data_IF_814411158945
#
_entry.id   IF_814411158945
#
_cell.length_a   1.000
_cell.length_b   1.000
_cell.length_c   1.000
_cell.angle_alpha   90.00
_cell.angle_beta   90.00
_cell.angle_gamma   90.00
#
_symmetry.space_group_name_H-M   'P 1'
#
loop_
_entity.id
_entity.type
_entity.pdbx_description
1 polymer ?
#
# COMPACT_ATOMS: atom_id res chain seq x y z
N UNK A 1 63.54 6.20 20.92
CA UNK A 1 63.02 6.31 22.67
C UNK A 1 61.65 6.46 22.81
N UNK A 2 61.31 5.94 23.64
CA UNK A 2 61.20 4.39 24.59
C UNK A 2 60.18 3.25 24.37
N UNK A 3 59.88 2.79 23.89
CA UNK A 3 59.60 1.22 24.96
C UNK A 3 58.52 1.00 25.03
N UNK A 4 57.71 0.32 24.56
CA UNK A 4 57.29 -0.91 24.78
C UNK A 4 56.43 -1.66 26.01
N UNK A 5 55.31 -2.55 25.45
CA UNK A 5 55.39 -3.68 24.97
C UNK A 5 54.41 -4.51 24.91
N UNK A 6 54.60 -5.81 23.97
CA UNK A 6 54.08 -6.77 23.85
C UNK A 6 52.16 -6.95 24.02
N UNK A 7 51.94 -7.30 23.08
CA UNK A 7 52.26 -8.76 21.73
C UNK A 7 51.66 -10.15 22.98
N UNK A 8 50.40 -10.36 22.58
CA UNK A 8 49.83 -11.83 22.03
C UNK A 8 48.49 -12.08 21.26
N UNK A 9 48.85 -12.66 20.16
CA UNK A 9 48.46 -14.20 19.74
C UNK A 9 47.66 -15.09 20.53
N UNK A 10 46.99 -15.14 19.34
CA UNK A 10 45.74 -16.74 19.94
C UNK A 10 44.92 -16.45 18.91
N UNK A 11 45.27 -17.39 17.36
CA UNK A 11 44.01 -18.19 16.63
C UNK A 11 42.96 -19.11 17.50
N UNK A 12 42.39 -19.56 16.40
CA UNK A 12 40.62 -19.47 16.67
C UNK A 12 40.76 -21.69 17.29
N UNK A 13 40.27 -21.55 18.33
CA UNK A 13 39.72 -22.57 19.15
C UNK A 13 38.43 -22.79 19.59
N UNK A 14 37.60 -24.24 19.55
CA UNK A 14 36.71 -24.55 18.42
C UNK A 14 35.53 -25.16 19.65
N UNK A 15 34.85 -25.04 18.99
CA UNK A 15 33.23 -26.04 20.21
C UNK A 15 32.65 -24.98 21.11
N UNK A 16 31.54 -24.64 21.09
CA UNK A 16 30.68 -25.57 20.93
C UNK A 16 29.46 -25.53 20.21
N UNK A 17 28.86 -26.24 19.70
CA UNK A 17 27.73 -26.18 18.95
C UNK A 17 26.78 -26.40 20.02
N UNK A 18 25.13 -25.96 20.24
CA UNK A 18 24.55 -26.19 20.77
C UNK A 18 24.52 -27.58 20.13
N UNK A 19 23.77 -28.92 21.19
CA UNK A 19 23.74 -30.36 20.73
C UNK A 19 22.50 -30.35 19.93
N UNK A 20 22.26 -30.62 18.57
CA UNK A 20 21.37 -31.34 17.80
C UNK A 20 21.08 -32.39 18.77
N UNK A 21 19.93 -32.28 19.14
CA UNK A 21 19.12 -33.52 19.92
C UNK A 21 18.40 -34.39 18.65
N UNK A 22 18.60 -35.85 18.31
CA UNK A 22 17.50 -36.76 17.53
C UNK A 22 16.11 -36.93 17.98
N UNK A 23 15.25 -36.86 16.67
CA UNK A 23 13.90 -37.16 17.02
C UNK A 23 13.83 -38.37 17.48
N UNK A 24 13.19 -38.69 18.75
CA UNK A 24 12.22 -40.03 19.04
C UNK A 24 13.16 -40.16 20.55
N UNK A 25 13.07 -40.16 21.67
CA UNK A 25 12.91 -40.77 23.07
C UNK A 25 12.84 -39.64 24.03
N UNK A 26 11.02 -40.32 24.55
CA UNK A 26 10.38 -38.84 25.57
C UNK A 26 11.32 -39.12 27.07
N UNK A 27 11.60 -37.90 27.39
CA UNK A 27 11.66 -38.26 28.92
C UNK A 27 10.33 -39.00 29.60
N UNK A 28 10.59 -39.80 30.46
CA UNK A 28 10.10 -40.65 31.58
C UNK A 28 9.55 -38.97 32.57
N UNK A 29 8.71 -39.21 32.63
CA UNK A 29 7.46 -38.11 33.82
C UNK A 29 6.69 -38.88 34.23
N UNK A 30 6.68 -39.22 35.62
CA UNK A 30 6.19 -40.25 36.63
C UNK A 30 4.94 -40.45 36.33
N UNK A 31 4.24 -41.72 36.71
CA UNK A 31 3.07 -42.16 36.35
C UNK A 31 2.02 -41.16 36.95
N UNK A 32 1.70 -40.26 36.73
CA UNK A 32 0.38 -39.72 37.08
C UNK A 32 -0.50 -40.47 36.32
N UNK A 33 -1.10 -41.73 37.48
CA UNK A 33 -1.92 -42.43 37.03
C UNK A 33 -3.81 -41.58 36.83
N UNK A 34 -4.40 -41.84 36.24
CA UNK A 34 -5.72 -41.07 35.79
C UNK A 34 -6.29 -41.18 37.13
N UNK A 35 -7.51 -39.92 37.50
CA UNK A 35 -7.83 -39.68 38.08
C UNK A 35 -9.41 -39.15 37.40
N UNK A 36 -9.87 -40.04 37.15
CA UNK A 36 -10.33 -41.78 37.28
C UNK A 36 -11.96 -41.43 37.40
N UNK A 37 -12.03 -42.48 36.09
CA UNK A 37 -13.02 -42.73 35.90
C UNK A 37 -13.79 -43.32 36.83
N UNK A 38 -13.10 -43.80 38.33
CA UNK A 38 -13.62 -44.41 39.62
C UNK A 38 -13.97 -42.77 40.20
N UNK A 39 -13.76 -42.17 40.30
CA UNK A 39 -14.33 -40.46 40.54
C UNK A 39 -15.79 -40.57 39.90
N UNK A 40 -16.03 -40.63 38.98
CA UNK A 40 -17.36 -40.22 38.64
C UNK A 40 -18.40 -41.95 38.49
N UNK A 41 -17.52 -42.92 39.31
CA UNK A 41 -18.13 -43.97 39.45
C UNK A 41 -18.59 -44.23 41.06
N UNK A 42 -17.80 -43.33 41.82
CA UNK A 42 -17.75 -43.24 43.06
C UNK A 42 -19.11 -41.71 43.37
N UNK A 43 -18.94 -40.82 42.21
CA UNK A 43 -19.87 -40.25 42.73
C UNK A 43 -21.70 -40.68 42.06
N UNK A 44 -21.37 -41.17 41.00
CA UNK A 44 -22.96 -42.42 40.51
C UNK A 44 -23.19 -43.21 41.50
N UNK A 45 -22.21 -43.81 42.19
CA UNK A 45 -22.72 -44.83 43.23
C UNK A 45 -22.93 -44.16 44.63
N UNK A 46 -22.68 -43.16 44.71
CA UNK A 46 -23.09 -42.56 46.09
C UNK A 46 -24.16 -41.96 45.70
N UNK A 47 -24.92 -41.19 44.67
CA UNK A 47 -25.89 -40.53 44.17
C UNK A 47 -26.57 -41.72 43.97
N UNK A 48 -26.86 -42.72 43.58
CA UNK A 48 -27.15 -44.37 43.32
C UNK A 48 -27.60 -44.86 44.77
N UNK A 49 -26.78 -44.79 45.60
CA UNK A 49 -26.80 -45.73 46.86
C UNK A 49 -28.20 -44.23 48.09
N UNK A 50 -27.68 -42.82 47.52
CA UNK A 50 -28.30 -41.76 47.94
C UNK A 50 -29.78 -42.13 48.05
N UNK A 51 -30.19 -41.99 46.02
CA UNK A 51 -31.42 -42.29 45.90
C UNK A 51 -32.25 -43.66 46.71
N UNK A 52 -31.26 -45.15 46.26
CA UNK A 52 -32.14 -46.23 47.13
C UNK A 52 -31.86 -45.71 48.73
N UNK A 53 -31.13 -45.05 49.42
CA UNK A 53 -31.26 -45.30 50.91
C UNK A 53 -32.83 -44.04 50.98
N UNK A 54 -32.97 -42.82 49.96
CA UNK A 54 -34.36 -42.22 50.25
C UNK A 54 -35.65 -43.19 49.18
N UNK A 55 -35.51 -43.91 48.84
CA UNK A 55 -36.46 -44.86 48.40
C UNK A 55 -36.98 -45.93 49.49
N UNK A 56 -35.67 -46.60 50.13
CA UNK A 56 -36.16 -47.15 51.53
C UNK A 56 -36.32 -46.89 52.75
N UNK A 57 -35.78 -45.80 52.77
CA UNK A 57 -36.08 -45.52 55.03
C UNK A 57 -36.50 -44.18 54.56
N UNK A 58 -37.16 -43.19 54.02
CA UNK A 58 -38.65 -42.45 53.69
C UNK A 58 -39.52 -42.91 54.18
N UNK A 59 -40.57 -44.11 53.71
CA UNK A 59 -41.95 -44.50 54.29
C UNK A 59 -41.38 -44.79 55.55
N UNK A 60 -40.36 -45.22 56.44
CA UNK A 60 -40.09 -45.35 58.17
C UNK A 60 -40.19 -44.00 58.60
N UNK A 61 -40.14 -43.04 57.97
CA UNK A 61 -40.04 -41.74 58.93
C UNK A 61 -40.77 -40.64 58.75
N UNK A 62 -42.29 -40.81 58.31
CA UNK A 62 -42.88 -40.03 58.29
C UNK A 62 -44.21 -40.77 59.22
N UNK A 63 -44.59 -40.03 60.09
CA UNK A 63 -45.85 -40.78 61.18
C UNK A 63 -46.92 -40.75 60.37
N UNK A 64 -47.91 -41.90 60.40
CA UNK A 64 -49.00 -42.14 60.08
C UNK A 64 -50.04 -41.27 60.73
N UNK A 65 -50.56 -40.66 60.50
CA UNK A 65 -51.83 -39.76 61.29
C UNK A 65 -52.67 -40.58 61.93
N UNK A 66 -52.77 -41.18 62.96
CA UNK A 66 -54.12 -42.26 63.50
C UNK A 66 -55.06 -41.00 63.71
N UNK A 67 -55.96 -40.82 63.01
CA UNK A 67 -56.95 -39.91 63.43
C UNK A 67 -58.53 -41.10 63.24
N UNK A 68 -58.81 -41.28 65.06
CA UNK A 68 -59.89 -41.44 65.18
C UNK A 68 -61.27 -41.02 65.39
N UNK A 69 -62.37 -41.08 64.43
CA UNK A 69 -63.58 -41.44 64.99
C UNK A 69 -64.28 -39.75 65.60
N UNK A 70 -65.35 -39.06 65.01
CA UNK A 70 -66.58 -39.58 64.86
C UNK A 70 -66.97 -38.68 63.47
N UNK A 71 -67.97 -39.08 62.94
CA UNK A 71 -69.28 -38.37 62.19
C UNK A 71 -69.96 -38.91 60.91
N UNK A 72 -70.89 -40.16 61.26
CA UNK A 72 -72.16 -39.95 60.57
C UNK A 72 -72.05 -41.39 59.47
N UNK A 73 -72.45 -42.01 59.16
CA UNK A 73 -72.62 -43.19 57.93
C UNK A 73 -73.78 -42.08 57.18
N UNK A 74 -72.86 -42.20 55.67
CA UNK A 74 -74.09 -41.66 54.94
C UNK A 74 -73.49 -42.33 53.31
N UNK A 75 -74.34 -43.97 53.36
CA UNK A 75 -74.09 -44.50 52.15
C UNK A 75 -74.93 -44.04 50.67
N UNK A 76 -74.03 -43.71 49.90
CA UNK A 76 -74.57 -43.31 48.46
C UNK A 76 -72.97 -43.74 47.66
N UNK A 77 -73.50 -44.42 46.37
CA UNK A 77 -72.80 -45.71 46.21
C UNK A 77 -71.67 -45.71 44.79
N UNK A 78 -70.76 -46.81 45.58
CA UNK A 78 -69.55 -47.03 44.22
C UNK A 78 -69.88 -47.02 43.06
N UNK A 79 -70.40 -46.07 42.21
CA UNK A 79 -69.61 -46.28 40.71
C UNK A 79 -68.00 -46.38 40.34
N UNK A 80 -67.40 -46.82 41.12
CA UNK A 80 -66.06 -46.68 40.79
C UNK A 80 -65.19 -48.30 39.87
N UNK A 81 -66.15 -49.17 39.58
CA UNK A 81 -66.40 -50.00 38.66
C UNK A 81 -65.89 -49.88 37.12
N UNK A 82 -66.51 -49.06 36.56
CA UNK A 82 -66.58 -48.23 35.38
C UNK A 82 -65.74 -47.10 34.88
N UNK A 83 -65.23 -46.20 35.75
CA UNK A 83 -64.54 -45.40 35.59
C UNK A 83 -62.71 -45.97 35.91
N UNK A 84 -62.56 -46.30 36.14
CA UNK A 84 -61.27 -47.50 35.97
C UNK A 84 -60.67 -47.36 34.71
N UNK A 85 -61.07 -48.06 33.84
CA UNK A 85 -60.75 -48.48 32.17
C UNK A 85 -60.43 -47.02 31.98
N UNK A 86 -61.76 -46.55 31.98
CA UNK A 86 -61.28 -45.55 30.63
C UNK A 86 -61.01 -44.40 31.34
N UNK A 87 -60.68 -44.16 32.69
CA UNK A 87 -59.80 -42.95 33.39
C UNK A 87 -57.89 -43.54 33.12
N UNK A 88 -57.82 -44.92 33.01
CA UNK A 88 -56.91 -45.08 32.25
C UNK A 88 -56.26 -45.16 31.11
N UNK A 89 -57.79 -45.13 30.22
CA UNK A 89 -57.47 -45.01 28.72
C UNK A 89 -57.22 -43.59 28.07
N UNK A 90 -58.00 -42.94 28.84
CA UNK A 90 -57.52 -41.29 29.32
C UNK A 90 -56.27 -40.78 29.44
N UNK A 91 -55.49 -41.27 30.21
CA UNK A 91 -54.08 -41.02 30.59
C UNK A 91 -52.92 -41.64 29.89
N UNK A 92 -53.50 -43.17 28.97
CA UNK A 92 -52.45 -43.38 28.38
C UNK A 92 -52.80 -42.84 26.63
N UNK A 93 -53.74 -42.39 26.56
CA UNK A 93 -54.05 -41.11 25.55
C UNK A 93 -53.19 -39.92 25.46
N UNK A 94 -53.32 -39.01 26.93
CA UNK A 94 -52.57 -38.06 27.25
C UNK A 94 -50.87 -38.42 27.20
N UNK A 95 -50.41 -39.50 27.60
CA UNK A 95 -49.57 -39.90 27.92
C UNK A 95 -48.51 -39.76 26.34
N UNK A 96 -49.63 -40.85 25.00
CA UNK A 96 -48.97 -40.86 24.45
C UNK A 96 -49.00 -39.83 23.56
N UNK A 97 -49.75 -38.09 23.45
CA UNK A 97 -49.51 -37.29 22.87
C UNK A 97 -48.72 -36.63 23.45
N UNK A 98 -48.34 -36.40 24.46
CA UNK A 98 -47.31 -35.81 24.97
C UNK A 98 -45.71 -36.18 24.54
N UNK A 99 -45.68 -37.62 24.45
CA UNK A 99 -44.75 -38.10 24.49
C UNK A 99 -44.32 -38.08 22.38
N UNK A 100 -45.27 -37.82 21.60
CA UNK A 100 -45.30 -37.39 20.69
C UNK A 100 -44.96 -36.14 20.30
N UNK A 101 -45.01 -35.02 21.00
CA UNK A 101 -44.95 -33.71 20.57
C UNK A 101 -43.71 -33.44 21.36
N UNK A 102 -43.41 -34.09 22.70
CA UNK A 102 -41.85 -33.59 23.03
C UNK A 102 -41.06 -34.90 21.93
N UNK A 103 -40.79 -35.74 21.22
CA UNK A 103 -40.19 -36.21 20.14
C UNK A 103 -39.72 -35.47 19.05
N UNK A 104 -40.63 -34.83 18.25
CA UNK A 104 -41.14 -33.71 17.35
C UNK A 104 -40.27 -32.68 18.15
N UNK A 105 -40.28 -32.10 19.33
CA UNK A 105 -39.65 -30.68 20.05
C UNK A 105 -38.18 -30.88 20.19
N UNK A 106 -38.28 -32.17 20.61
CA UNK A 106 -36.34 -32.79 20.59
C UNK A 106 -35.63 -32.86 19.40
N UNK A 107 -36.00 -33.36 18.70
CA UNK A 107 -35.61 -32.72 16.88
C UNK A 107 -35.68 -31.78 16.61
N UNK A 108 -36.79 -30.59 16.85
CA UNK A 108 -36.65 -29.43 16.91
C UNK A 108 -35.08 -28.44 17.73
N UNK A 109 -34.85 -29.60 18.52
CA UNK A 109 -33.92 -29.05 19.94
C UNK A 109 -34.74 -28.10 20.83
N UNK A 110 -35.59 -28.58 20.73
CA UNK A 110 -36.39 -27.48 22.52
C UNK A 110 -35.81 -27.94 23.83
N UNK A 111 -35.23 -28.35 24.16
CA UNK A 111 -34.06 -28.22 25.39
C UNK A 111 -33.15 -27.17 25.53
N UNK A 112 -32.92 -26.67 24.33
CA UNK A 112 -32.01 -25.39 23.94
C UNK A 112 -32.65 -23.81 23.92
N UNK A 113 -33.92 -24.06 23.26
CA UNK A 113 -34.56 -23.22 23.26
C UNK A 113 -36.17 -22.85 23.90
N UNK A 114 -36.59 -24.19 24.38
CA UNK A 114 -37.91 -23.97 25.03
C UNK A 114 -37.88 -23.75 26.24
N UNK A 115 -36.48 -23.47 27.44
CA UNK A 115 -36.92 -22.78 28.65
C UNK A 115 -37.96 -21.87 28.77
N UNK A 116 -38.95 -21.23 29.84
CA UNK A 116 -39.19 -22.66 30.78
C UNK A 116 -40.41 -23.64 30.45
N UNK A 117 -41.07 -23.40 29.30
CA UNK A 117 -42.11 -24.17 29.05
C UNK A 117 -41.72 -25.53 29.05
N UNK A 118 -41.04 -25.78 28.24
CA UNK A 118 -39.95 -27.24 28.07
C UNK A 118 -39.83 -28.23 29.45
N UNK A 119 -39.09 -27.10 30.74
CA UNK A 119 -38.83 -28.20 32.13
C UNK A 119 -40.13 -28.21 32.61
N UNK A 120 -41.43 -27.21 32.42
CA UNK A 120 -42.72 -27.31 33.21
C UNK A 120 -43.27 -28.32 32.20
N UNK A 121 -43.21 -28.33 31.30
CA UNK A 121 -44.03 -30.05 30.70
C UNK A 121 -43.23 -31.01 31.33
N UNK A 122 -42.13 -30.73 31.07
CA UNK A 122 -41.22 -32.31 32.33
C UNK A 122 -41.58 -32.88 33.23
N UNK A 123 -41.76 -31.52 34.29
CA UNK A 123 -42.33 -31.59 35.55
C UNK A 123 -43.54 -32.47 36.00
N UNK A 124 -44.34 -31.53 35.04
CA UNK A 124 -45.59 -32.01 34.83
C UNK A 124 -46.25 -33.48 34.26
N UNK A 125 -44.83 -33.89 33.55
CA UNK A 125 -45.23 -35.38 32.55
C UNK A 125 -44.59 -36.47 33.70
N UNK A 126 -43.68 -35.84 34.54
CA UNK A 126 -43.00 -36.97 35.99
C UNK A 126 -44.14 -36.76 36.65
N UNK A 127 -44.68 -35.92 37.18
CA UNK A 127 -46.10 -35.93 37.89
C UNK A 127 -47.25 -36.86 37.15
N UNK A 128 -46.98 -37.02 36.24
CA UNK A 128 -48.27 -38.01 36.01
C UNK A 128 -48.11 -39.80 35.96
N UNK A 129 -46.52 -39.57 35.62
CA UNK A 129 -46.19 -40.95 35.90
C UNK A 129 -46.21 -41.74 36.99
N UNK A 130 -45.10 -40.55 38.02
CA UNK A 130 -45.93 -40.83 39.86
C UNK A 130 -47.72 -41.49 39.90
N UNK A 131 -48.59 -40.45 39.55
CA UNK A 131 -49.91 -40.76 39.93
C UNK A 131 -50.33 -41.89 39.02
N UNK A 132 -50.02 -42.30 37.66
CA UNK A 132 -50.05 -43.45 37.10
C UNK A 132 -49.80 -44.95 38.11
N UNK A 133 -48.38 -44.77 38.17
CA UNK A 133 -48.03 -45.61 39.21
C UNK A 133 -49.22 -46.38 40.21
N UNK A 134 -49.24 -45.11 41.00
CA UNK A 134 -50.15 -45.13 42.03
C UNK A 134 -51.32 -45.26 41.78
N UNK A 135 -51.82 -45.53 40.59
CA UNK A 135 -53.25 -46.05 40.02
C UNK A 135 -54.19 -44.96 39.79
N UNK A 136 -53.75 -43.64 40.27
CA UNK A 136 -54.51 -42.15 39.95
C UNK A 136 -54.53 -42.19 38.70
N UNK A 137 -55.55 -42.77 38.17
CA UNK A 137 -55.35 -42.45 36.70
C UNK A 137 -55.86 -41.34 36.26
N UNK A 138 -56.98 -40.86 36.76
CA UNK A 138 -57.88 -39.63 36.21
C UNK A 138 -56.52 -38.67 36.49
N UNK A 139 -56.01 -38.72 38.04
CA UNK A 139 -54.66 -37.56 37.84
C UNK A 139 -53.66 -37.61 37.42
N UNK A 140 -53.48 -38.29 36.58
CA UNK A 140 -52.41 -38.63 35.66
C UNK A 140 -53.19 -38.06 34.57
N UNK A 141 -54.51 -38.25 33.77
CA UNK A 141 -54.70 -38.10 32.71
C UNK A 141 -54.63 -36.00 32.80
N UNK A 142 -54.73 -35.48 33.85
CA UNK A 142 -54.87 -34.28 33.77
C UNK A 142 -53.48 -33.93 33.85
N UNK A 143 -52.37 -34.51 34.48
CA UNK A 143 -50.91 -33.85 34.69
C UNK A 143 -50.65 -34.38 32.90
N UNK A 144 -50.69 -35.68 32.51
CA UNK A 144 -50.46 -35.39 30.97
C UNK A 144 -51.34 -34.41 29.75
N UNK A 145 -52.55 -34.02 30.37
CA UNK A 145 -52.98 -32.95 29.65
C UNK A 145 -52.60 -31.54 30.04
N UNK A 146 -52.28 -31.64 30.78
CA UNK A 146 -51.32 -30.12 31.32
C UNK A 146 -50.29 -30.19 30.97
N UNK A 147 -48.98 -31.13 30.62
CA UNK A 147 -47.98 -31.32 30.31
C UNK A 147 -47.51 -31.21 28.90
N UNK A 148 -48.89 -31.75 28.02
CA UNK A 148 -49.30 -31.37 26.71
C UNK A 148 -49.78 -30.04 25.98
N UNK A 149 -50.42 -29.57 26.81
CA UNK A 149 -51.00 -27.86 26.71
C UNK A 149 -49.22 -26.83 26.83
N UNK A 150 -48.31 -27.74 27.61
CA UNK A 150 -47.34 -26.66 27.60
C UNK A 150 -46.54 -26.83 26.50
N UNK A 151 -46.03 -27.86 26.34
CA UNK A 151 -45.38 -28.24 24.93
C UNK A 151 -46.16 -27.48 23.34
N UNK A 152 -47.37 -27.51 23.64
CA UNK A 152 -48.37 -26.93 22.40
C UNK A 152 -47.98 -25.43 22.59
N UNK A 153 -48.27 -24.59 23.48
CA UNK A 153 -47.68 -23.10 24.06
C UNK A 153 -46.46 -23.00 23.73
N UNK A 154 -45.25 -23.94 23.55
CA UNK A 154 -44.17 -23.72 23.42
C UNK A 154 -43.78 -23.87 22.17
N UNK A 155 -44.40 -24.87 20.91
CA UNK A 155 -45.01 -25.10 19.74
C UNK A 155 -45.54 -23.25 19.33
N UNK A 156 -46.28 -23.37 19.69
CA UNK A 156 -46.71 -21.53 19.12
C UNK A 156 -46.52 -20.70 19.28
N UNK A 157 -44.98 -20.51 20.25
CA UNK A 157 -44.46 -19.35 20.17
C UNK A 157 -43.13 -19.49 19.85
N UNK A 158 -42.33 -20.71 19.44
CA UNK A 158 -41.44 -20.89 18.38
C UNK A 158 -41.09 -20.00 17.46
N UNK A 159 -41.66 -19.31 16.57
CA UNK A 159 -41.54 -17.89 15.73
C UNK A 159 -41.44 -16.62 16.17
N UNK A 160 -41.85 -16.15 17.69
CA UNK A 160 -41.33 -15.03 18.59
C UNK A 160 -40.24 -15.78 19.29
N UNK A 161 -40.00 -16.55 19.68
CA UNK A 161 -38.57 -17.22 20.07
C UNK A 161 -37.29 -16.50 18.89
N UNK A 162 -37.61 -17.20 18.16
CA UNK A 162 -36.84 -17.03 16.87
C UNK A 162 -36.70 -15.77 16.57
N UNK A 163 -37.62 -15.38 16.73
CA UNK A 163 -37.61 -12.88 16.45
C UNK A 163 -36.62 -12.57 17.08
N UNK A 164 -37.22 -12.67 18.83
CA UNK A 164 -36.67 -12.29 20.27
C UNK A 164 -35.09 -12.85 19.49
N UNK A 165 -34.44 -13.70 19.77
CA UNK A 165 -33.54 -14.40 19.77
C UNK A 165 -32.34 -13.50 18.95
N UNK A 166 -32.66 -13.92 17.19
CA UNK A 166 -32.60 -13.10 16.33
C UNK A 166 -32.00 -11.67 16.26
N UNK A 167 -33.42 -10.96 16.56
CA UNK A 167 -32.84 -9.24 16.65
C UNK A 167 -32.13 -8.76 18.25
N UNK A 168 -32.10 -9.56 18.95
CA UNK A 168 -31.29 -9.13 20.41
C UNK A 168 -29.56 -9.54 19.83
N UNK A 169 -29.46 -10.97 19.35
CA UNK A 169 -28.10 -11.17 18.19
C UNK A 169 -27.90 -9.95 17.92
N UNK A 170 -28.75 -9.39 16.81
CA UNK A 170 -28.15 -8.55 15.97
C UNK A 170 -27.83 -7.03 16.76
N UNK A 171 -28.68 -6.68 17.43
CA UNK A 171 -28.36 -5.77 18.69
C UNK A 171 -26.77 -5.68 19.30
N UNK A 172 -27.05 -6.78 19.69
CA UNK A 172 -25.39 -6.82 20.52
C UNK A 172 -24.56 -7.24 19.55
N UNK A 173 -24.61 -7.05 18.50
CA UNK A 173 -23.45 -7.69 17.76
C UNK A 173 -22.75 -5.91 17.31
N UNK A 174 -24.06 -5.08 16.80
CA UNK A 174 -23.94 -3.76 16.79
C UNK A 174 -23.21 -3.42 18.03
N UNK A 175 -24.08 -3.12 18.90
CA UNK A 175 -23.56 -2.89 20.36
C UNK A 175 -21.94 -3.57 21.02
N UNK A 176 -21.17 -3.65 19.89
CA UNK A 176 -19.73 -4.56 19.95
C UNK A 176 -20.30 -5.83 21.45
N UNK A 177 -20.90 -6.07 21.78
CA UNK A 177 -21.41 -6.94 22.82
C UNK A 177 -21.53 -8.74 22.62
N UNK A 178 -19.94 -9.17 22.05
CA UNK A 178 -19.93 -10.79 21.36
C UNK A 178 -20.41 -11.52 22.18
N UNK A 179 -20.23 -11.30 23.26
CA UNK A 179 -21.08 -12.89 23.92
C UNK A 179 -22.29 -13.08 24.00
N UNK A 180 -23.26 -11.86 24.17
CA UNK A 180 -24.60 -11.72 24.33
C UNK A 180 -24.87 -12.45 22.71
N UNK A 181 -24.04 -11.50 21.32
CA UNK A 181 -24.69 -11.53 19.87
C UNK A 181 -24.06 -13.05 19.78
N UNK A 182 -23.49 -13.80 20.24
CA UNK A 182 -22.92 -15.39 20.41
C UNK A 182 -24.14 -16.28 20.74
N UNK A 183 -24.61 -15.84 22.04
CA UNK A 183 -25.40 -16.45 22.96
C UNK A 183 -27.01 -16.27 21.89
N UNK A 184 -27.71 -15.30 21.20
CA UNK A 184 -28.44 -15.53 21.16
C UNK A 184 -28.64 -15.73 19.81
N UNK A 185 -27.61 -15.67 19.00
CA UNK A 185 -27.88 -15.95 17.53
C UNK A 185 -27.58 -17.49 17.60
N UNK A 186 -26.87 -17.90 18.63
CA UNK A 186 -27.04 -19.55 18.45
C UNK A 186 -28.20 -20.00 19.16
N UNK A 187 -29.04 -19.20 19.63
CA UNK A 187 -30.48 -19.98 20.29
C UNK A 187 -31.14 -19.82 18.94
N UNK A 188 -31.01 -18.48 18.15
CA UNK A 188 -31.69 -18.41 17.01
C UNK A 188 -30.93 -19.60 16.08
N UNK A 189 -30.14 -19.99 16.12
CA UNK A 189 -29.89 -21.09 15.06
C UNK A 189 -30.16 -22.62 15.83
N UNK A 190 -30.44 -22.71 16.84
CA UNK A 190 -30.99 -23.90 17.35
C UNK A 190 -32.69 -24.01 16.79
N UNK A 191 -33.07 -22.96 16.57
CA UNK A 191 -34.69 -23.10 15.93
C UNK A 191 -34.55 -23.25 14.24
N UNK A 192 -33.91 -22.22 14.17
CA UNK A 192 -33.83 -22.51 12.25
C UNK A 192 -32.15 -22.50 12.17
N UNK A 193 -31.39 -24.09 11.64
CA UNK A 193 -30.03 -23.79 11.27
C UNK A 193 -29.70 -23.03 10.16
N UNK A 194 -30.57 -22.65 9.18
CA UNK A 194 -29.97 -22.58 7.81
C UNK A 194 -30.66 -21.02 7.74
N UNK A 195 -30.87 -20.20 8.54
CA UNK A 195 -31.29 -18.76 8.62
C UNK A 195 -29.85 -18.00 8.42
N UNK A 196 -29.55 -17.61 7.02
CA UNK A 196 -28.38 -17.14 6.39
C UNK A 196 -27.62 -15.74 7.41
N UNK A 197 -28.80 -14.95 7.72
CA UNK A 197 -28.37 -13.80 8.46
C UNK A 197 -27.74 -14.17 10.48
N UNK A 198 -28.30 -15.24 10.38
CA UNK A 198 -28.33 -15.61 11.42
C UNK A 198 -26.89 -16.25 11.75
N UNK A 199 -26.44 -16.86 10.74
CA UNK A 199 -25.51 -17.45 10.42
C UNK A 199 -24.43 -16.90 9.98
N UNK A 200 -24.48 -15.88 9.18
CA UNK A 200 -23.76 -14.96 9.04
C UNK A 200 -23.18 -13.93 10.26
N UNK A 201 -24.18 -13.34 11.00
CA UNK A 201 -23.70 -12.62 11.99
C UNK A 201 -22.94 -12.91 13.56
N UNK A 202 -23.33 -14.72 13.45
CA UNK A 202 -22.73 -15.44 14.19
C UNK A 202 -21.24 -15.81 14.17
N UNK A 203 -20.74 -15.66 13.04
CA UNK A 203 -19.43 -15.85 12.10
C UNK A 203 -18.83 -14.17 12.67
N UNK A 204 -19.52 -13.51 12.36
CA UNK A 204 -18.96 -12.26 12.59
C UNK A 204 -19.32 -11.58 14.38
N UNK A 205 -20.13 -12.18 14.79
CA UNK A 205 -19.84 -12.22 16.12
C UNK A 205 -18.38 -13.01 16.78
N UNK A 206 -18.52 -14.25 16.76
CA UNK A 206 -16.94 -15.20 16.85
C UNK A 206 -15.77 -14.18 16.71
N UNK A 207 -15.50 -13.01 15.64
CA UNK A 207 -14.32 -12.70 15.88
C UNK A 207 -14.68 -11.27 15.97
N UNK A 208 -15.50 -10.87 16.84
CA UNK A 208 -15.57 -9.61 16.91
C UNK A 208 -14.53 -8.99 18.18
N UNK A 209 -14.42 -10.10 19.14
CA UNK A 209 -13.20 -9.51 20.59
C UNK A 209 -11.98 -9.31 20.09
N UNK A 210 -11.21 -9.74 18.70
CA UNK A 210 -10.43 -9.69 18.11
C UNK A 210 -10.46 -8.55 17.43
N UNK A 211 -10.97 -8.23 16.41
CA UNK A 211 -11.48 -7.26 15.50
C UNK A 211 -11.18 -5.87 17.04
N UNK A 212 -11.91 -6.05 17.84
CA UNK A 212 -11.88 -4.74 19.11
C UNK A 212 -10.68 -4.46 19.21
N UNK A 213 -9.84 -5.30 19.62
CA UNK A 213 -8.65 -5.25 20.13
C UNK A 213 -7.60 -4.64 19.11
N UNK A 214 -8.00 -5.17 17.78
CA UNK A 214 -7.08 -4.49 16.77
C UNK A 214 -7.36 -3.00 16.35
N UNK A 215 -8.64 -2.55 16.50
CA UNK A 215 -9.55 -1.53 16.36
C UNK A 215 -8.75 -0.65 17.43
N UNK A 216 -8.34 -0.89 19.03
CA UNK A 216 -8.04 -0.55 19.82
C UNK A 216 -6.71 -0.32 19.76
N UNK A 217 -5.61 -1.27 18.82
CA UNK A 217 -4.37 -0.59 18.97
C UNK A 217 -3.99 0.19 17.52
N UNK A 218 -5.09 0.41 16.51
CA UNK A 218 -4.96 1.09 15.96
C UNK A 218 -5.10 2.44 16.46
N UNK A 219 -6.49 2.92 17.59
CA UNK A 219 -6.46 4.24 18.41
C UNK A 219 -5.46 4.64 19.30
N UNK A 220 -5.03 3.46 19.28
CA UNK A 220 -3.49 3.74 20.19
C UNK A 220 -2.06 4.59 19.65
N UNK A 221 -2.53 3.83 18.05
CA UNK A 221 -1.36 4.35 17.13
C UNK A 221 -1.53 5.44 16.59
N UNK A 222 -3.21 5.94 16.32
CA UNK A 222 -4.02 7.30 16.22
C UNK A 222 -2.99 8.64 17.14
N UNK A 223 -3.19 8.14 18.61
CA UNK A 223 -3.02 9.04 19.36
C UNK A 223 -1.41 9.22 19.95
N UNK A 224 -0.35 8.24 19.64
CA UNK A 224 0.81 8.39 19.56
C UNK A 224 1.44 9.29 17.88
N UNK A 225 0.44 9.32 17.37
CA UNK A 225 0.69 10.20 15.88
C UNK A 225 1.18 9.23 14.93
N UNK A 226 1.32 8.23 14.80
CA UNK A 226 1.97 6.75 13.70
C UNK A 226 0.68 6.30 13.16
N UNK A 227 0.59 7.21 12.34
CA UNK A 227 -0.65 7.13 11.26
C UNK A 227 -0.32 5.42 10.52
N UNK A 228 0.78 5.22 10.44
CA UNK A 228 1.19 3.89 9.74
C UNK A 228 0.83 2.52 10.39
N UNK A 229 1.02 2.76 11.99
CA UNK A 229 0.77 1.70 12.29
C UNK A 229 -0.91 1.41 12.53
N UNK A 230 -1.54 2.61 12.96
CA UNK A 230 -2.72 3.19 12.90
C UNK A 230 -3.47 2.51 12.00
N UNK A 231 -3.28 2.59 10.38
CA UNK A 231 -3.62 1.89 9.27
C UNK A 231 -3.34 0.17 9.39
N UNK A 232 -2.66 0.26 9.57
CA UNK A 232 -2.01 -1.19 9.72
C UNK A 232 -3.00 -2.00 10.80
N UNK A 233 -3.16 -1.68 11.87
CA UNK A 233 -4.27 -1.83 12.92
C UNK A 233 -6.18 -2.00 12.53
N UNK A 234 -6.10 -0.75 11.92
CA UNK A 234 -7.78 -1.38 11.27
C UNK A 234 -7.36 -1.78 10.12
N UNK A 235 -6.07 -2.39 9.18
CA UNK A 235 -6.14 -2.99 7.51
C UNK A 235 -6.59 -4.54 8.76
N UNK A 236 -6.09 -5.03 9.24
CA UNK A 236 -5.82 -6.05 10.73
C UNK A 236 -7.36 -6.33 11.13
N UNK A 237 -7.92 -5.25 11.42
CA UNK A 237 -9.18 -5.72 11.96
C UNK A 237 -10.43 -6.00 10.82
N UNK A 238 -10.09 -5.63 9.57
CA UNK A 238 -11.14 -5.66 8.17
C UNK A 238 -10.41 -7.34 8.02
N UNK A 239 -9.03 -7.33 7.82
CA UNK A 239 -9.10 -8.72 7.97
C UNK A 239 -9.55 -9.74 8.33
N UNK A 240 -10.12 -9.50 9.54
CA UNK A 240 -10.76 -10.59 10.19
C UNK A 240 -12.50 -10.06 10.11
N UNK A 241 -13.25 -9.07 9.99
CA UNK A 241 -14.42 -8.64 9.73
C UNK A 241 -14.73 -7.54 8.61
N UNK A 242 -14.52 -7.88 7.46
CA UNK A 242 -14.21 -6.99 6.35
C UNK A 242 -15.64 -5.98 6.10
N UNK A 243 -17.12 -6.04 6.49
CA UNK A 243 -18.01 -5.34 7.02
C UNK A 243 -17.93 -4.22 8.48
N UNK A 244 -17.28 -4.34 9.21
CA UNK A 244 -17.03 -3.65 10.14
C UNK A 244 -16.53 -1.95 9.58
N UNK A 245 -17.66 -1.67 9.92
CA UNK A 245 -17.81 -0.14 9.43
C UNK A 245 -16.97 0.49 9.92
N UNK A 246 -16.56 1.10 11.65
CA UNK A 246 -16.06 1.71 12.37
C UNK A 246 -14.18 1.43 11.93
N UNK A 247 -13.90 0.37 11.53
CA UNK A 247 -12.34 0.26 10.67
C UNK A 247 -12.60 0.59 9.52
N UNK A 248 -13.42 0.38 9.00
CA UNK A 248 -13.23 0.93 7.27
C UNK A 248 -13.46 2.38 7.58
N UNK A 249 -14.17 3.50 8.65
CA UNK A 249 -14.31 4.50 8.22
C UNK A 249 -13.00 5.49 9.13
N UNK A 250 -12.70 4.66 9.95
CA UNK A 250 -10.70 5.22 10.72
C UNK A 250 -9.52 5.02 9.80
N UNK A 251 -9.67 3.99 8.74
CA UNK A 251 -8.60 3.57 7.63
C UNK A 251 -8.98 4.64 6.73
N UNK A 252 -9.53 4.78 6.44
CA UNK A 252 -10.32 5.77 4.97
C UNK A 252 -9.66 7.06 5.38
N UNK A 253 -9.99 7.73 6.87
CA UNK A 253 -9.50 8.90 7.71
C UNK A 253 -7.94 8.62 7.63
N UNK A 254 -7.64 8.06 8.17
CA UNK A 254 -6.09 7.59 8.53
C UNK A 254 -5.06 7.44 6.85
N UNK A 255 -5.52 7.13 5.74
CA UNK A 255 -4.86 6.48 4.74
C UNK A 255 -4.88 8.23 4.07
N UNK A 256 -6.06 8.80 3.99
CA UNK A 256 -6.47 10.07 3.55
C UNK A 256 -5.46 11.35 4.22
N UNK A 257 -4.95 11.23 5.99
CA UNK A 257 -3.69 12.04 6.05
C UNK A 257 -2.64 11.50 5.86
N UNK A 258 -2.12 10.28 5.64
CA UNK A 258 -1.09 9.51 5.13
C UNK A 258 -0.46 10.08 3.93
N UNK A 259 -1.51 10.70 2.94
CA UNK A 259 -1.42 10.67 1.26
C UNK A 259 -1.38 12.01 1.63
N UNK A 260 -2.01 13.13 2.50
CA UNK A 260 -1.66 14.32 2.61
C UNK A 260 -0.15 14.66 3.14
N UNK A 261 0.23 13.98 4.29
CA UNK A 261 1.61 14.28 4.72
C UNK A 261 2.49 13.65 3.56
N UNK A 262 2.86 13.14 2.88
CA UNK A 262 3.57 12.30 2.13
C UNK A 262 3.34 13.29 0.90
N UNK A 263 2.02 13.69 0.23
CA UNK A 263 2.19 14.89 -0.46
C UNK A 263 2.76 16.42 0.01
N UNK A 264 2.84 16.47 1.31
CA UNK A 264 3.64 17.94 1.56
C UNK A 264 4.42 17.56 1.50
N UNK A 265 5.46 16.61 2.14
CA UNK A 265 6.95 16.07 2.48
C UNK A 265 7.11 16.24 0.63
N UNK A 266 6.37 15.59 0.03
CA UNK A 266 7.14 15.75 -2.18
C UNK A 266 7.51 17.15 -2.19
N UNK A 267 6.09 17.63 -2.11
CA UNK A 267 6.09 19.07 -2.36
C UNK A 267 7.02 19.85 -1.37
N UNK A 268 7.62 19.53 -0.57
CA UNK A 268 8.49 20.73 -0.03
C UNK A 268 10.15 20.35 -0.32
N UNK A 269 9.91 18.55 -0.44
CA UNK A 269 11.57 18.32 -0.73
C UNK A 269 11.59 18.56 -2.80
N UNK A 270 10.43 18.87 -3.59
CA UNK A 270 10.24 19.42 -4.62
C UNK A 270 11.03 20.69 -4.80
N UNK A 271 10.19 21.88 -3.89
CA UNK A 271 10.10 23.25 -3.59
C UNK A 271 11.55 23.59 -3.28
N UNK A 272 12.24 23.14 -2.37
CA UNK A 272 13.48 22.77 -1.91
C UNK A 272 14.77 22.73 -2.92
N UNK A 273 14.16 21.36 -3.54
CA UNK A 273 15.33 21.21 -5.03
C UNK A 273 15.14 22.16 -5.71
N UNK A 274 14.47 22.59 -5.97
CA UNK A 274 14.06 23.99 -7.07
C UNK A 274 15.19 25.18 -6.31
N UNK A 275 14.69 25.47 -5.60
CA UNK A 275 15.88 26.46 -4.76
C UNK A 275 17.13 26.48 -4.88
N UNK A 276 17.60 24.84 -4.71
CA UNK A 276 18.55 25.23 -4.48
C UNK A 276 19.51 24.01 -5.93
N UNK A 277 18.58 24.73 -7.02
CA UNK A 277 19.31 24.48 -8.49
C UNK A 277 19.00 22.76 -8.46
N UNK A 278 18.88 21.90 -8.06
CA UNK A 278 19.03 20.10 -8.13
C UNK A 278 17.63 19.77 -8.65
N UNK A 279 17.73 20.00 -10.04
CA UNK A 279 16.69 20.23 -11.03
C UNK A 279 16.35 18.86 -11.30
N UNK A 280 17.06 17.52 -11.06
CA UNK A 280 16.96 16.26 -11.32
C UNK A 280 15.93 15.76 -9.58
N UNK A 281 16.19 16.16 -8.98
CA UNK A 281 15.94 15.82 -7.05
C UNK A 281 14.62 16.11 -7.84
N UNK A 282 14.08 17.79 -7.74
CA UNK A 282 12.92 18.15 -8.01
C UNK A 282 12.26 17.57 -9.01
N UNK A 283 12.44 16.95 -10.20
CA UNK A 283 12.11 16.04 -11.49
C UNK A 283 11.45 15.12 -10.25
N UNK A 284 11.99 14.18 -10.11
CA UNK A 284 11.70 13.07 -9.02
C UNK A 284 10.58 13.29 -7.45
N UNK A 285 10.59 14.15 -7.22
CA UNK A 285 9.80 15.15 -5.84
C UNK A 285 8.43 15.11 -6.62
N UNK A 286 8.39 15.79 -7.72
CA UNK A 286 7.12 16.38 -8.09
C UNK A 286 6.41 15.20 -8.48
N UNK A 287 7.06 13.98 -9.50
CA UNK A 287 6.89 13.07 -10.09
C UNK A 287 6.12 11.91 -8.87
N UNK A 288 6.62 12.32 -7.14
CA UNK A 288 6.14 11.28 -6.26
C UNK A 288 5.03 12.08 -5.89
N UNK A 289 5.14 13.80 -5.67
CA UNK A 289 3.48 14.51 -5.65
C UNK A 289 2.65 14.09 -6.42
N UNK A 290 2.40 13.96 -7.83
CA UNK A 290 1.73 13.52 -8.69
C UNK A 290 1.01 12.43 -8.79
N UNK A 291 2.10 11.40 -8.31
CA UNK A 291 1.68 10.05 -8.15
C UNK A 291 0.01 10.09 -7.15
N UNK A 292 0.41 10.73 -5.96
CA UNK A 292 -0.57 11.19 -5.31
C UNK A 292 -1.77 12.06 -5.11
N UNK A 293 -1.54 13.18 -6.14
CA UNK A 293 -2.41 13.98 -6.42
C UNK A 293 -2.07 14.36 -8.25
N UNK A 294 -2.80 13.74 -8.79
CA UNK A 294 -2.11 13.96 -10.65
C UNK A 294 -2.96 15.02 -10.93
N UNK A 295 -3.88 15.90 -9.91
CA UNK A 295 -4.93 16.87 -10.63
C UNK A 295 -4.58 18.54 -9.68
N UNK A 296 -3.36 18.24 -9.06
CA UNK A 296 -2.94 19.62 -7.85
C UNK A 296 -1.99 20.60 -8.74
N UNK A 297 -2.71 21.58 -8.69
CA UNK A 297 -2.58 22.98 -9.73
C UNK A 297 -0.95 23.41 -8.91
N UNK A 298 -0.60 23.16 -7.63
CA UNK A 298 0.62 23.54 -7.27
C UNK A 298 1.77 22.67 -7.29
N UNK A 299 1.58 20.81 -7.76
CA UNK A 299 2.87 20.09 -8.76
C UNK A 299 2.64 20.70 -10.29
N UNK A 300 1.42 21.58 -10.57
CA UNK A 300 1.33 21.65 -12.27
C UNK A 300 2.78 23.31 -12.43
N UNK A 301 2.37 23.72 -11.48
CA UNK A 301 3.39 24.86 -11.33
C UNK A 301 4.32 25.04 -11.10
N UNK A 302 4.69 23.80 -10.39
CA UNK A 302 6.01 23.65 -9.87
C UNK A 302 6.56 23.33 -11.13
N UNK A 303 5.86 22.12 -11.87
CA UNK A 303 6.92 21.32 -13.21
C UNK A 303 7.16 22.65 -14.24
N UNK A 304 6.36 23.80 -14.69
CA UNK A 304 6.31 24.71 -15.18
C UNK A 304 7.53 25.57 -14.84
N UNK A 305 7.74 25.96 -13.22
CA UNK A 305 9.21 26.36 -12.97
C UNK A 305 10.66 25.80 -13.24
N UNK A 306 10.34 24.33 -13.10
CA UNK A 306 11.33 23.14 -13.46
C UNK A 306 11.89 23.25 -14.82
N UNK A 307 10.67 23.55 -15.55
CA UNK A 307 11.05 23.30 -17.08
C UNK A 307 11.61 24.58 -17.34
N UNK A 308 11.28 25.85 -16.35
CA UNK A 308 12.20 27.23 -17.07
C UNK A 308 13.17 26.98 -16.17
N UNK A 309 13.79 26.82 -15.04
CA UNK A 309 14.82 26.66 -14.58
C UNK A 309 15.62 25.50 -15.58
N UNK A 310 15.45 24.38 -16.26
CA UNK A 310 16.10 23.41 -16.77
C UNK A 310 16.61 24.54 -18.29
N UNK A 311 15.48 25.19 -18.46
CA UNK A 311 15.33 25.59 -20.15
C UNK A 311 16.91 26.95 -19.81
N UNK A 312 17.19 27.66 -18.42
CA UNK A 312 17.91 28.90 -18.10
C UNK A 312 19.30 27.91 -17.72
N UNK A 313 19.12 26.94 -16.87
CA UNK A 313 20.69 26.37 -16.40
C UNK A 313 21.09 25.60 -18.13
N UNK A 314 20.70 25.33 -18.83
CA UNK A 314 21.49 25.36 -20.53
C UNK A 314 21.41 26.37 -21.44
N UNK A 315 20.73 27.31 -21.54
CA UNK A 315 21.28 28.47 -21.63
C UNK A 315 22.69 29.01 -21.21
N UNK A 316 22.97 28.99 -19.91
CA UNK A 316 24.16 29.24 -19.25
C UNK A 316 25.36 28.69 -19.48
N UNK A 317 24.91 27.38 -20.00
CA UNK A 317 26.08 26.11 -19.95
C UNK A 317 26.61 26.53 -21.71
N UNK A 318 25.41 26.89 -22.11
CA UNK A 318 25.61 27.22 -23.86
C UNK A 318 26.51 28.37 -24.09
N UNK A 319 26.18 28.95 -23.46
CA UNK A 319 26.57 30.84 -23.32
C UNK A 319 28.26 30.48 -22.43
N UNK A 320 28.44 29.94 -21.75
CA UNK A 320 29.63 29.16 -20.90
C UNK A 320 30.56 29.02 -22.30
N UNK A 321 30.39 27.83 -23.27
CA UNK A 321 30.70 27.19 -24.32
C UNK A 321 31.12 27.85 -25.59
N UNK A 322 30.05 29.09 -26.01
CA UNK A 322 30.17 30.02 -26.87
C UNK A 322 31.39 30.69 -26.34
N UNK A 323 31.20 31.29 -25.33
CA UNK A 323 32.34 32.61 -24.80
C UNK A 323 33.99 31.80 -24.49
N UNK A 324 33.97 30.22 -24.97
CA UNK A 324 35.13 29.45 -24.52
C UNK A 324 35.81 29.93 -25.54
N UNK A 325 34.92 29.48 -26.62
CA UNK A 325 35.24 29.45 -28.21
C UNK A 325 35.48 30.51 -28.68
N UNK A 326 34.62 31.71 -28.76
CA UNK A 326 35.32 33.29 -28.77
C UNK A 326 36.95 33.75 -28.31
N UNK A 327 37.05 32.92 -26.88
CA UNK A 327 38.65 33.42 -25.96
C UNK A 327 39.26 32.53 -27.04
N UNK A 328 39.15 31.12 -27.36
CA UNK A 328 40.43 30.41 -27.89
C UNK A 328 40.31 31.06 -29.75
N UNK A 329 39.62 31.99 -30.29
CA UNK A 329 39.24 32.84 -31.70
C UNK A 329 38.88 31.60 -32.37
N UNK A 330 37.75 30.45 -31.90
CA UNK A 330 37.03 29.31 -32.55
C UNK A 330 35.50 30.02 -33.11
N UNK A 331 35.67 30.75 -33.72
CA UNK A 331 34.30 31.11 -34.08
C UNK A 331 33.55 30.29 -35.04
N UNK A 332 33.64 29.14 -35.76
CA UNK A 332 33.18 28.20 -36.11
C UNK A 332 32.23 27.36 -35.14
N UNK A 333 33.16 26.81 -33.95
CA UNK A 333 32.59 26.55 -32.78
C UNK A 333 31.82 27.54 -32.15
N UNK A 334 31.72 28.75 -32.14
CA UNK A 334 31.09 29.78 -30.89
C UNK A 334 29.77 29.88 -31.83
N UNK A 335 29.95 30.47 -33.29
CA UNK A 335 28.98 29.92 -33.87
C UNK A 335 27.73 28.64 -34.06
N UNK A 336 28.23 27.68 -33.77
CA UNK A 336 27.54 26.33 -33.45
C UNK A 336 27.01 26.78 -31.71
N UNK A 337 27.49 26.80 -30.93
CA UNK A 337 26.84 26.84 -29.40
C UNK A 337 25.94 28.03 -29.67
N UNK A 338 25.86 29.06 -30.12
CA UNK A 338 24.92 29.92 -30.31
C UNK A 338 23.64 29.53 -31.14
N UNK A 339 24.05 28.68 -31.89
CA UNK A 339 22.85 27.99 -32.85
C UNK A 339 21.95 27.05 -32.18
N UNK A 340 22.76 26.55 -31.10
CA UNK A 340 22.23 24.88 -30.11
C UNK A 340 21.67 26.05 -28.98
N UNK A 341 21.67 27.34 -28.17
CA UNK A 341 20.85 28.44 -27.64
C UNK A 341 19.93 28.99 -28.17
N UNK A 342 19.68 29.16 -29.60
CA UNK A 342 18.71 29.82 -30.30
C UNK A 342 17.55 28.69 -30.39
N UNK A 343 18.23 27.37 -30.24
CA UNK A 343 17.00 26.10 -30.22
C UNK A 343 16.28 25.81 -28.96
N UNK A 344 17.42 26.50 -27.87
CA UNK A 344 16.31 26.03 -26.32
C UNK A 344 15.66 27.58 -26.55
N UNK A 345 15.97 28.38 -26.72
CA UNK A 345 15.42 29.75 -26.45
C UNK A 345 15.65 31.00 -28.13
N UNK A 346 14.40 31.11 -28.61
CA UNK A 346 14.75 31.85 -30.14
C UNK A 346 15.16 33.26 -29.52
N UNK A 347 14.54 33.33 -28.29
CA UNK A 347 14.61 35.27 -27.72
C UNK A 347 16.02 35.16 -27.25
N UNK A 348 16.29 34.33 -26.97
CA UNK A 348 17.81 34.74 -26.38
C UNK A 348 19.00 35.63 -27.14
N UNK A 349 18.62 36.82 -26.39
CA UNK A 349 19.29 38.01 -27.36
C UNK A 349 21.57 37.93 -27.25
N UNK A 350 21.70 37.06 -26.31
CA UNK A 350 22.69 36.91 -26.20
C UNK A 350 23.44 36.12 -27.19
N UNK A 351 22.53 35.17 -27.65
CA UNK A 351 22.75 34.04 -28.57
C UNK A 351 22.47 34.54 -30.34
N UNK A 352 21.87 35.34 -30.45
CA UNK A 352 21.30 36.42 -31.84
C UNK A 352 22.74 37.35 -31.71
N UNK A 353 23.29 37.45 -31.02
CA UNK A 353 24.28 39.02 -31.22
C UNK A 353 25.29 38.43 -31.36
N UNK A 354 25.86 37.21 -30.57
CA UNK A 354 27.15 36.31 -30.46
C UNK A 354 26.87 35.65 -31.76
N UNK A 355 25.86 35.13 -32.39
CA UNK A 355 25.99 34.35 -33.68
C UNK A 355 26.37 34.88 -35.07
N UNK A 356 25.69 36.55 -35.05
CA UNK A 356 25.88 37.60 -35.62
C UNK A 356 27.67 37.47 -35.46
N UNK A 357 27.98 38.15 -34.35
CA UNK A 357 29.51 38.60 -34.30
C UNK A 357 30.25 37.31 -34.95
N UNK A 358 30.13 35.89 -34.47
CA UNK A 358 31.40 34.79 -34.57
C UNK A 358 30.85 35.09 -36.04
N UNK A 359 29.63 35.00 -36.75
CA UNK A 359 29.80 34.41 -38.31
C UNK A 359 30.36 35.71 -39.20
N UNK A 360 30.41 36.99 -39.06
CA UNK A 360 30.84 38.26 -39.56
C UNK A 360 32.27 38.10 -38.84
N UNK A 361 33.73 37.43 -37.85
CA UNK A 361 34.13 37.22 -37.54
C UNK A 361 34.54 35.54 -38.35
N UNK A 362 33.60 34.85 -38.57
CA UNK A 362 34.88 33.74 -39.29
C UNK A 362 34.57 33.75 -40.92
N UNK A 363 33.63 35.08 -41.23
CA UNK A 363 33.84 35.36 -42.75
C UNK A 363 35.30 36.30 -43.00
N UNK A 364 35.52 36.93 -41.88
CA UNK A 364 36.48 37.60 -41.85
C UNK A 364 37.79 37.16 -42.10
N UNK A 365 38.00 35.77 -40.82
CA UNK A 365 39.22 35.16 -40.97
C UNK A 365 39.34 34.27 -42.27
N UNK A 366 38.15 33.82 -43.21
CA UNK A 366 37.87 33.07 -44.44
C UNK A 366 38.67 34.11 -45.47
N UNK A 367 38.45 34.90 -45.50
CA UNK A 367 38.81 36.82 -45.91
C UNK A 367 40.16 36.25 -46.26
N UNK A 368 41.31 36.42 -45.02
CA UNK A 368 42.15 36.33 -45.07
C UNK A 368 43.40 35.12 -45.40
N UNK A 369 42.51 33.92 -45.22
CA UNK A 369 43.14 32.81 -45.29
C UNK A 369 43.00 32.36 -46.93
N UNK A 370 41.77 32.86 -47.94
CA UNK A 370 42.27 33.01 -49.23
C UNK A 370 43.63 33.85 -49.72
N UNK A 371 43.83 34.39 -49.49
CA UNK A 371 44.95 35.44 -49.73
C UNK A 371 46.21 34.36 -48.99
N UNK A 372 46.18 34.20 -47.68
CA UNK A 372 47.37 33.54 -47.11
C UNK A 372 47.67 32.24 -47.47
N UNK A 373 46.38 31.19 -47.59
CA UNK A 373 47.04 29.53 -48.81
C UNK A 373 47.51 29.59 -50.32
N UNK A 374 47.12 31.08 -50.55
CA UNK A 374 47.87 31.26 -52.26
C UNK A 374 48.12 32.94 -52.43
N UNK A 375 49.48 32.78 -51.63
CA UNK A 375 49.79 33.99 -51.85
C UNK A 375 50.32 35.00 -53.52
N UNK A 376 50.44 33.92 -54.10
CA UNK A 376 50.95 34.33 -55.52
C UNK A 376 49.88 35.01 -56.35
N UNK A 377 48.62 35.02 -55.33
CA UNK A 377 47.47 35.86 -55.95
C UNK A 377 47.73 37.32 -56.44
N UNK A 378 48.82 37.60 -55.23
CA UNK A 378 49.08 39.13 -54.83
C UNK A 378 49.63 39.82 -55.81
N UNK A 379 50.37 39.11 -56.97
CA UNK A 379 51.22 39.68 -57.93
C UNK A 379 50.17 39.68 -58.96
N UNK A 380 48.81 40.07 -58.88
CA UNK A 380 48.13 40.51 -59.92
C UNK A 380 46.92 41.71 -59.45
N UNK A 381 47.05 42.84 -60.14
CA UNK A 381 46.84 43.88 -60.05
C UNK A 381 45.14 44.02 -58.48
N UNK A 382 44.55 43.56 -59.49
CA UNK A 382 43.23 43.54 -58.95
C UNK A 382 42.64 42.76 -57.37
N UNK A 383 43.56 41.71 -56.98
CA UNK A 383 44.00 41.10 -56.05
C UNK A 383 44.41 41.69 -54.89
N UNK A 384 45.45 42.29 -55.69
CA UNK A 384 46.96 43.20 -54.67
C UNK A 384 45.48 44.39 -54.29
N UNK A 385 44.90 44.71 -55.26
CA UNK A 385 44.05 46.19 -54.22
C UNK A 385 42.94 45.70 -53.35
N UNK A 386 42.59 44.59 -53.49
CA UNK A 386 41.86 43.68 -52.91
C UNK A 386 41.90 43.33 -51.54
N UNK A 387 43.47 42.93 -51.78
CA UNK A 387 44.00 42.60 -49.95
C UNK A 387 44.42 44.06 -49.43
N UNK A 388 44.35 45.01 -49.94
CA UNK A 388 45.04 46.25 -49.48
C UNK A 388 43.77 46.86 -48.85
N UNK A 389 42.59 46.91 -49.44
CA UNK A 389 41.02 47.24 -48.80
C UNK A 389 40.73 46.39 -47.03
N UNK A 390 41.48 45.11 -48.09
CA UNK A 390 41.04 44.11 -46.43
C UNK A 390 41.91 44.77 -45.05
N UNK A 391 43.26 44.78 -45.37
CA UNK A 391 43.62 45.36 -44.64
C UNK A 391 43.49 46.74 -44.23
N UNK A 392 43.27 47.46 -44.43
CA UNK A 392 42.48 48.94 -44.31
C UNK A 392 41.39 48.31 -43.55
N UNK A 393 39.97 47.54 -43.91
CA UNK A 393 39.27 47.75 -43.30
C UNK A 393 39.44 46.86 -41.89
N UNK A 394 40.20 46.20 -41.96
CA UNK A 394 40.19 45.32 -40.58
C UNK A 394 40.97 46.00 -39.68
N UNK A 395 41.66 46.77 -40.14
CA UNK A 395 42.41 47.71 -39.31
C UNK A 395 43.62 46.98 -38.35
N UNK A 396 43.81 47.47 -37.00
CA UNK A 396 44.24 46.61 -36.00
C UNK A 396 43.36 45.93 -35.50
N UNK A 397 43.91 44.14 -35.40
CA UNK A 397 42.92 43.49 -34.46
C UNK A 397 43.01 43.67 -33.41
N UNK A 398 42.07 43.68 -32.55
CA UNK A 398 41.88 43.67 -30.97
C UNK A 398 42.80 42.62 -30.27
N UNK A 399 43.25 43.52 -28.74
CA UNK A 399 44.46 42.69 -28.12
C UNK A 399 43.83 41.25 -27.85
N UNK A 400 42.49 40.95 -27.76
CA UNK A 400 42.14 39.69 -27.42
C UNK A 400 41.56 39.55 -28.61
N UNK A 401 42.25 39.21 -29.78
CA UNK A 401 42.62 38.61 -31.15
C UNK A 401 43.54 37.82 -31.60
N UNK A 402 44.46 37.55 -30.73
CA UNK A 402 46.26 37.25 -31.55
C UNK A 402 46.42 36.40 -33.10
N UNK A 403 45.23 35.72 -33.49
CA UNK A 403 45.21 34.57 -34.37
C UNK A 403 44.76 35.61 -35.46
N UNK A 404 43.84 36.46 -35.45
CA UNK A 404 43.69 37.49 -36.20
C UNK A 404 45.02 38.66 -36.34
N UNK A 405 45.31 38.99 -35.37
CA UNK A 405 46.34 40.06 -35.26
C UNK A 405 47.81 39.26 -36.53
N UNK A 406 47.96 37.75 -36.30
CA UNK A 406 48.86 37.23 -36.89
C UNK A 406 48.41 37.15 -38.35
N UNK A 407 47.19 37.10 -38.43
CA UNK A 407 46.41 36.92 -40.00
C UNK A 407 46.91 38.29 -40.69
N UNK A 408 46.58 39.53 -40.29
CA UNK A 408 46.79 41.08 -40.61
C UNK A 408 48.09 41.06 -40.80
N UNK A 409 49.00 40.68 -40.13
CA UNK A 409 50.49 40.96 -40.21
C UNK A 409 51.36 40.16 -41.50
N UNK A 410 51.32 38.86 -41.23
CA UNK A 410 51.03 38.25 -42.56
C UNK A 410 51.11 38.78 -43.51
N UNK A 411 49.63 39.19 -43.86
CA UNK A 411 48.76 39.56 -45.46
C UNK A 411 49.66 40.99 -45.40
N UNK A 412 50.07 41.70 -44.57
CA UNK A 412 50.87 42.88 -44.64
C UNK A 412 52.25 42.77 -45.47
N UNK A 413 52.85 42.21 -44.69
CA UNK A 413 53.94 41.41 -45.29
C UNK A 413 54.20 41.46 -46.79
N UNK A 414 53.67 40.39 -46.88
CA UNK A 414 52.84 39.91 -48.33
C UNK A 414 52.37 40.32 -49.37
N UNK A 415 51.56 41.79 -48.88
CA UNK A 415 51.77 43.46 -49.82
C UNK A 415 52.47 43.75 -50.08
N UNK A 416 53.69 43.99 -49.13
CA UNK A 416 54.81 44.68 -49.36
C UNK A 416 55.30 44.39 -50.35
N UNK A 417 56.28 42.76 -49.97
CA UNK A 417 56.71 42.14 -50.81
C UNK A 417 55.88 41.74 -52.56
N UNK A 418 54.98 42.25 -52.38
CA UNK A 418 54.25 41.82 -53.80
C UNK A 418 54.31 43.08 -54.85
N UNK A 419 54.81 44.37 -53.62
CA UNK A 419 54.66 45.58 -54.74
C UNK A 419 56.13 46.04 -55.24
N UNK A 420 56.99 45.38 -54.70
CA UNK A 420 58.53 45.31 -54.93
C UNK A 420 58.76 44.86 -56.43
N UNK A 421 59.05 45.46 -57.33
CA UNK A 421 59.42 44.91 -58.86
C UNK A 421 60.18 43.97 -58.50
N UNK A 422 60.37 43.18 -59.01
CA UNK A 422 61.54 42.14 -59.87
C UNK A 422 62.07 42.24 -60.52
N UNK A 423 63.71 42.78 -60.80
CA UNK A 423 64.05 42.98 -62.01
C UNK A 423 64.59 41.13 -63.02
N UNK A 424 63.71 41.32 -64.16
CA UNK A 424 64.07 39.86 -64.63
C UNK A 424 64.64 40.25 -66.17
N UNK A 425 66.20 39.57 -66.42
CA UNK A 425 66.76 40.08 -67.37
C UNK A 425 66.46 38.27 -68.48
N UNK A 426 65.56 38.51 -69.37
CA UNK A 426 65.08 37.72 -70.69
C UNK A 426 66.37 37.56 -71.23
N UNK A 427 66.71 36.33 -72.22
CA UNK A 427 67.56 36.25 -73.03
C UNK A 427 66.72 35.48 -74.27
N UNK A 428 66.81 35.78 -75.39
CA UNK A 428 66.20 34.47 -76.50
C UNK A 428 67.38 34.94 -77.75
N UNK A 429 67.05 34.00 -78.86
CA UNK A 429 67.91 33.84 -79.70
C UNK A 429 67.78 34.60 -80.73
N UNK A 430 66.74 36.05 -80.67
CA UNK A 430 66.81 37.14 -81.59
C UNK A 430 65.61 36.66 -82.43
N UNK A 431 65.19 35.59 -82.93
CA UNK A 431 64.39 34.77 -84.00
C UNK A 431 62.66 34.34 -83.63
N UNK A 432 62.93 33.77 -82.02
CA UNK A 432 61.69 33.43 -81.31
C UNK A 432 60.71 34.75 -81.13
N UNK A 433 59.61 35.04 -81.17
CA UNK A 433 58.41 36.04 -80.41
C UNK A 433 58.48 35.50 -79.11
N UNK A 434 58.39 36.52 -78.49
CA UNK A 434 58.49 35.88 -76.79
C UNK A 434 57.55 36.63 -76.61
N UNK A 435 56.23 36.39 -75.68
CA UNK A 435 55.31 36.86 -75.14
C UNK A 435 55.01 36.66 -73.59
N UNK A 436 55.58 37.56 -72.48
CA UNK A 436 55.05 37.25 -71.01
C UNK A 436 53.73 37.38 -70.84
N UNK A 437 53.38 36.48 -70.37
CA UNK A 437 51.57 36.42 -70.48
C UNK A 437 51.29 37.57 -69.20
N UNK A 438 49.96 38.33 -69.41
CA UNK A 438 49.55 39.72 -68.58
C UNK A 438 50.63 40.37 -69.10
N UNK A 439 51.55 41.00 -69.17
CA UNK A 439 52.63 41.81 -68.95
C UNK A 439 52.79 42.76 -69.93
N UNK A 440 53.38 42.22 -71.48
CA UNK A 440 53.70 42.56 -72.94
C UNK A 440 53.98 41.44 -73.91
N UNK A 441 53.49 42.06 -75.18
CA UNK A 441 54.19 41.09 -76.23
C UNK A 441 55.69 42.15 -76.29
N UNK A 442 56.32 41.39 -76.09
CA UNK A 442 58.18 41.67 -76.15
C UNK A 442 58.74 41.51 -77.70
N UNK A 443 57.93 40.65 -78.80
CA UNK A 443 58.72 40.86 -79.57
C UNK A 443 59.87 39.89 -79.97
N UNK A 444 60.66 39.95 -80.62
CA UNK A 444 62.12 39.24 -81.16
C UNK A 444 63.55 40.26 -80.79
N UNK A 445 64.10 39.24 -79.28
CA UNK A 445 65.02 40.21 -79.08
C UNK A 445 65.97 39.40 -78.45
N UNK A 446 67.36 39.76 -77.93
CA UNK A 446 68.49 39.19 -77.50
C UNK A 446 68.49 38.98 -76.39
N UNK A 447 68.38 40.27 -75.94
CA UNK A 447 68.42 40.27 -74.38
C UNK A 447 66.93 41.98 -73.95
N UNK A 448 66.20 41.28 -73.13
CA UNK A 448 65.72 42.35 -72.59
C UNK A 448 65.16 42.33 -71.29
N UNK A 449 65.54 43.34 -70.19
CA UNK A 449 64.89 43.73 -68.95
C UNK A 449 63.90 43.90 -69.00
N UNK A 450 63.17 43.32 -67.65
CA UNK A 450 61.76 43.94 -67.33
C UNK A 450 61.67 43.94 -65.85
N UNK A 451 61.25 45.26 -65.48
CA UNK A 451 60.42 45.16 -63.92
C UNK A 451 59.26 43.97 -63.73
N UNK A 452 59.12 43.22 -63.23
CA UNK A 452 57.65 42.44 -63.30
C UNK A 452 57.38 42.21 -61.74
#
# INVERSE_FOLDING_TARGET
MSSADRNSAGGPDPGLHPPLRPPGQQPASPARGAPGRRRVGIALAVVLLLGLLVVLVLPRLVPVPTGVDDAVVGKAPSAAGSAAPAARAAAEQGLQQYLQLQARLELDRAPVWGAPLWEEAAVLAANGDRRFGERRFAAAARSYGDALQRLQQLEDRKPQIFTKALDAGLVALEENQPDSAQQQLELALAIDPQHEVAVHALARAEVRRRVLAQVAAGETAERNEDLEAAAAGYTAALELDSEYQPARDRLQRVTAQLADRRFRDAMSQALGALDEGRLDAAGRALETAAQIRPESTAVRDARLRLVQARQQTELSRLRGRAEAAVRDEDWQAAAGWYRKALQVDAEAGFARNGLQQSEARLQLHRQFDRYLEAPQRLYSEQPLANAEKLLKAAGTAPATEPRLANKIQKLAQLVTAARVPVQVRLRSDGETEVVVYHVARLGRFVERQLAL
#
